data_IF_909903221862
#
_entry.id   IF_909903221862
#
_cell.length_a   1.000
_cell.length_b   1.000
_cell.length_c   1.000
_cell.angle_alpha   90.00
_cell.angle_beta   90.00
_cell.angle_gamma   90.00
#
_symmetry.space_group_name_H-M   'P 1'
#
loop_
_entity.id
_entity.type
_entity.pdbx_description
1 polymer ?
#
# COMPACT_ATOMS: atom_id res chain seq x y z
N UNK A 1 8.37 -8.67 1.46
CA UNK A 1 9.12 -7.33 2.17
C UNK A 1 10.20 -6.46 1.40
N UNK A 2 10.99 -7.60 1.53
CA UNK A 2 12.44 -7.05 1.11
C UNK A 2 13.17 -6.82 -0.54
N UNK A 3 12.56 -7.27 -1.23
CA UNK A 3 11.96 -7.42 -2.90
C UNK A 3 11.82 -5.79 -3.17
N UNK A 4 10.44 -5.42 -2.40
CA UNK A 4 9.76 -4.27 -2.15
C UNK A 4 10.69 -2.68 -1.96
N UNK A 5 11.76 -3.50 -0.99
CA UNK A 5 12.50 -2.20 -0.69
C UNK A 5 13.57 -2.06 -1.35
N UNK A 6 14.48 -2.95 -1.83
CA UNK A 6 15.55 -3.08 -2.96
C UNK A 6 15.08 -2.39 -4.26
N UNK A 7 13.47 -2.20 -4.56
CA UNK A 7 13.11 -1.61 -5.65
C UNK A 7 12.69 -0.02 -5.61
N UNK A 8 12.60 -0.19 -4.05
CA UNK A 8 12.65 1.41 -3.62
C UNK A 8 13.47 2.35 -3.62
N UNK A 9 15.07 1.23 -3.15
CA UNK A 9 16.26 1.70 -3.15
C UNK A 9 16.77 1.92 -4.78
N UNK A 10 16.55 1.43 -6.00
CA UNK A 10 16.16 1.34 -6.95
C UNK A 10 15.83 2.71 -7.36
N UNK A 11 14.58 2.89 -7.24
CA UNK A 11 14.34 4.62 -7.70
C UNK A 11 14.89 5.43 -6.99
N UNK A 12 15.09 5.57 -5.64
CA UNK A 12 16.28 6.35 -5.64
C UNK A 12 17.46 6.89 -6.44
N UNK A 13 18.23 5.44 -6.48
CA UNK A 13 19.43 5.90 -6.97
C UNK A 13 19.49 5.87 -8.38
N UNK A 14 17.92 6.05 -8.94
CA UNK A 14 17.40 6.67 -10.56
C UNK A 14 17.22 7.94 -10.72
N UNK A 15 16.40 8.36 -8.98
CA UNK A 15 16.02 9.63 -9.30
C UNK A 15 16.60 11.11 -8.62
N UNK A 16 18.17 10.31 -8.09
CA UNK A 16 18.94 10.98 -7.57
C UNK A 16 20.37 11.39 -8.91
N UNK A 17 20.12 12.65 -9.15
CA UNK A 17 21.28 13.18 -9.95
C UNK A 17 22.60 14.03 -9.28
N UNK A 18 23.03 13.71 -7.73
CA UNK A 18 23.96 13.74 -7.32
C UNK A 18 25.28 12.95 -7.75
N UNK A 19 26.25 13.60 -8.13
CA UNK A 19 27.66 13.26 -8.01
C UNK A 19 28.37 12.27 -7.06
N UNK A 20 28.25 12.68 -6.08
CA UNK A 20 28.69 11.88 -4.80
C UNK A 20 27.79 10.41 -4.52
N UNK A 21 28.22 9.41 -4.87
CA UNK A 21 27.66 8.23 -5.16
C UNK A 21 27.43 7.96 -3.26
N UNK A 22 28.26 8.36 -1.96
CA UNK A 22 27.65 8.42 -0.93
C UNK A 22 27.04 8.83 -0.60
N UNK A 23 26.28 9.82 -0.91
CA UNK A 23 24.96 9.98 -0.54
C UNK A 23 23.74 9.43 -1.21
N UNK A 24 23.61 8.82 -2.30
CA UNK A 24 23.14 7.90 -3.13
C UNK A 24 22.97 6.48 -2.26
N UNK A 25 24.46 6.18 -1.62
CA UNK A 25 24.12 5.01 -0.76
C UNK A 25 23.08 5.65 0.76
N UNK A 26 23.61 6.55 0.95
CA UNK A 26 22.53 6.48 2.37
C UNK A 26 21.56 7.20 2.14
N UNK A 27 20.80 7.83 0.79
CA UNK A 27 19.46 7.73 0.53
C UNK A 27 18.52 6.41 0.55
N UNK A 28 19.33 5.57 0.02
CA UNK A 28 19.30 4.26 -0.34
C UNK A 28 18.76 3.18 0.67
N UNK A 29 19.99 2.87 1.58
CA UNK A 29 20.02 2.89 2.76
C UNK A 29 18.64 3.41 3.96
N UNK A 30 18.70 4.49 3.95
CA UNK A 30 17.11 4.95 4.91
C UNK A 30 16.15 4.40 3.96
N UNK A 31 15.55 4.43 2.58
CA UNK A 31 14.47 3.99 2.27
C UNK A 31 14.25 2.80 2.39
N UNK A 32 15.17 1.79 2.58
CA UNK A 32 15.16 0.53 3.04
C UNK A 32 15.25 0.49 4.47
N UNK A 33 15.44 0.87 5.45
CA UNK A 33 15.08 1.09 7.05
C UNK A 33 13.59 1.62 7.21
N UNK A 34 13.38 2.55 6.48
CA UNK A 34 12.08 3.27 6.46
C UNK A 34 10.88 2.68 6.19
N UNK A 35 11.05 1.29 5.17
CA UNK A 35 9.97 0.67 4.58
C UNK A 35 10.06 -0.64 5.41
N UNK A 36 10.92 -0.78 5.64
CA UNK A 36 11.23 -2.49 6.39
C UNK A 36 10.31 -2.25 7.62
N UNK A 37 11.02 -1.51 8.14
CA UNK A 37 10.71 -1.07 9.99
C UNK A 37 9.33 -0.41 9.79
N UNK A 38 8.92 -0.18 9.12
CA UNK A 38 7.26 0.59 9.27
C UNK A 38 6.18 -0.34 10.20
N UNK A 39 5.61 0.08 10.89
CA UNK A 39 4.83 -0.57 11.89
C UNK A 39 3.68 -2.04 11.22
N UNK A 40 3.30 -0.52 10.49
CA UNK A 40 2.06 -1.17 9.97
C UNK A 40 2.62 -1.84 8.54
N UNK A 41 3.90 -1.92 7.88
CA UNK A 41 4.50 -2.75 6.77
C UNK A 41 4.88 -4.57 7.72
N UNK A 42 5.33 -4.26 8.77
CA UNK A 42 5.66 -5.60 10.06
C UNK A 42 4.26 -6.23 10.59
N UNK A 43 3.44 -5.56 10.83
CA UNK A 43 1.97 -6.02 11.30
C UNK A 43 1.77 -6.34 9.79
N UNK A 44 1.37 -5.99 8.83
CA UNK A 44 0.56 -6.74 7.78
C UNK A 44 1.09 -7.74 7.21
N UNK A 45 2.48 -7.76 7.18
CA UNK A 45 3.40 -9.33 6.95
C UNK A 45 3.30 -10.41 8.16
N UNK A 46 2.04 -10.31 8.81
CA UNK A 46 2.38 -10.96 9.98
C UNK A 46 1.42 -12.25 8.91
N UNK A 47 1.08 -13.52 9.38
CA UNK A 47 0.38 -14.68 9.04
C UNK A 47 -0.76 -14.20 8.37
N UNK A 48 -1.67 -13.30 9.37
CA UNK A 48 -3.02 -13.23 8.84
C UNK A 48 -3.43 -11.99 7.68
N UNK A 49 -2.45 -11.63 7.60
CA UNK A 49 -2.86 -10.43 6.22
C UNK A 49 -2.25 -10.11 5.19
N UNK A 50 -1.79 -11.18 4.92
CA UNK A 50 -0.49 -11.53 3.57
C UNK A 50 -0.84 -11.03 2.07
N UNK A 51 -2.48 -11.44 2.30
CA UNK A 51 -2.99 -10.86 0.39
C UNK A 51 -2.99 -9.86 0.40
N UNK A 52 -3.34 -8.92 1.56
CA UNK A 52 -3.19 -7.07 1.35
C UNK A 52 -2.00 -6.48 1.10
N UNK A 53 -0.99 -7.46 1.44
CA UNK A 53 0.46 -6.84 1.16
C UNK A 53 0.75 -6.95 -0.40
N UNK A 54 -0.10 -7.55 -1.25
CA UNK A 54 0.05 -8.05 -2.75
C UNK A 54 0.66 -6.73 -3.07
N UNK A 55 -1.67 -5.89 -2.93
CA UNK A 55 -1.37 -4.43 -3.40
C UNK A 55 -0.48 -3.67 -3.41
N UNK A 56 0.59 -3.62 -2.03
CA UNK A 56 1.20 -2.41 -2.05
C UNK A 56 2.40 -2.76 -2.83
N UNK A 57 2.95 -4.40 -2.61
CA UNK A 57 4.16 -4.70 -3.74
C UNK A 57 4.01 -4.17 -5.06
N UNK A 58 2.84 -4.59 -5.68
CA UNK A 58 2.49 -3.70 -7.31
C UNK A 58 2.71 -2.56 -7.13
N UNK A 59 2.00 -2.07 -6.35
CA UNK A 59 2.37 -0.53 -6.48
C UNK A 59 3.60 0.21 -6.14
N UNK A 60 4.82 -0.67 -5.49
CA UNK A 60 6.26 -0.33 -5.95
C UNK A 60 7.06 -0.89 -7.23
N UNK A 61 6.24 -2.36 -7.65
CA UNK A 61 6.69 -2.73 -9.09
C UNK A 61 6.27 -1.59 -10.24
N UNK A 62 5.14 -0.91 -10.22
CA UNK A 62 4.61 0.04 -10.96
C UNK A 62 5.30 1.45 -11.11
N UNK A 63 5.27 1.43 -9.50
CA UNK A 63 6.54 2.68 -9.78
C UNK A 63 7.85 2.27 -10.28
N UNK A 64 8.24 1.16 -10.10
CA UNK A 64 10.31 1.34 -10.85
C UNK A 64 9.83 0.90 -12.05
N UNK A 65 8.47 -0.07 -12.34
CA UNK A 65 8.52 0.27 -14.21
C UNK A 65 7.94 1.67 -14.64
N UNK A 66 7.33 3.00 -14.21
CA UNK A 66 7.30 4.07 -14.70
C UNK A 66 8.50 4.85 -14.66
N UNK A 67 9.36 4.69 -13.47
CA UNK A 67 10.70 5.39 -13.73
C UNK A 67 11.25 4.38 -14.20
N UNK A 68 11.39 3.07 -14.73
CA UNK A 68 12.20 2.98 -15.86
C UNK A 68 11.60 3.26 -17.38
N UNK A 69 10.81 3.25 -17.42
CA UNK A 69 9.77 3.84 -18.30
C UNK A 69 10.65 4.79 -19.17
N UNK A 70 10.79 5.90 -18.46
CA UNK A 70 10.71 7.50 -18.52
C UNK A 70 12.22 7.48 -18.50
N UNK A 71 13.27 6.61 -18.33
CA UNK A 71 14.86 6.53 -18.41
C UNK A 71 15.45 5.82 -18.90
N UNK A 72 14.93 4.57 -19.77
CA UNK A 72 15.20 3.26 -20.57
C UNK A 72 15.69 3.46 -21.71
N UNK A 73 16.71 3.34 -22.35
CA UNK A 73 16.65 3.68 -24.05
C UNK A 73 16.07 2.38 -24.76
N UNK A 74 16.02 1.32 -23.86
CA UNK A 74 15.28 -0.12 -23.78
C UNK A 74 13.86 0.22 -24.25
N UNK A 75 13.33 0.80 -25.11
CA UNK A 75 11.73 1.15 -25.32
C UNK A 75 10.71 -0.08 -25.15
N UNK A 76 11.25 -1.33 -25.91
CA UNK A 76 10.02 -2.74 -26.01
C UNK A 76 9.85 -2.68 -24.45
N UNK A 77 10.76 -3.41 -24.09
CA UNK A 77 11.27 -3.77 -22.74
C UNK A 77 10.95 -3.02 -21.57
N UNK A 78 10.81 -1.89 -21.63
CA UNK A 78 10.35 -1.06 -20.15
C UNK A 78 8.72 -1.11 -20.55
N UNK A 79 8.64 -0.61 -21.52
CA UNK A 79 6.87 -1.05 -21.81
C UNK A 79 6.20 -2.10 -21.56
N UNK A 80 7.15 -3.09 -21.83
CA UNK A 80 6.11 -4.79 -21.61
C UNK A 80 5.90 -4.63 -19.85
N UNK A 81 7.07 -4.28 -19.11
CA UNK A 81 7.43 -4.29 -17.62
C UNK A 81 6.52 -3.44 -16.88
N UNK A 82 6.17 -1.95 -17.96
CA UNK A 82 4.99 -1.00 -17.46
C UNK A 82 3.73 -1.42 -17.57
N UNK A 83 3.15 -1.85 -18.64
CA UNK A 83 2.38 -2.84 -18.79
C UNK A 83 1.84 -3.94 -18.03
N UNK A 84 2.63 -4.95 -17.86
CA UNK A 84 2.74 -5.97 -17.10
C UNK A 84 2.51 -5.63 -15.68
N UNK A 85 3.18 -4.89 -15.28
CA UNK A 85 3.38 -4.65 -13.30
C UNK A 85 1.91 -3.95 -13.05
N UNK A 86 1.44 -3.12 -13.91
CA UNK A 86 -0.10 -2.25 -14.03
C UNK A 86 -1.04 -3.12 -13.93
N UNK A 87 -0.70 -4.15 -15.12
CA UNK A 87 -1.82 -4.93 -15.15
C UNK A 87 -1.90 -6.17 -13.85
N UNK A 88 -1.15 -6.70 -12.82
CA UNK A 88 -0.42 -7.07 -12.00
C UNK A 88 -1.21 -6.24 -10.66
N UNK A 89 -1.15 -5.06 -11.00
CA UNK A 89 -1.82 -4.17 -9.58
C UNK A 89 -2.91 -4.22 -9.47
N UNK A 90 -3.50 -3.65 -11.07
CA UNK A 90 -5.16 -3.17 -11.49
C UNK A 90 -5.74 -5.27 -11.07
N UNK A 91 -5.23 -5.85 -11.08
CA UNK A 91 -5.88 -7.26 -10.95
C UNK A 91 -6.53 -7.62 -9.27
N UNK A 92 -4.68 -7.17 -8.73
CA UNK A 92 -4.83 -7.76 -7.14
C UNK A 92 -5.63 -6.61 -6.15
N UNK A 93 -5.51 -5.61 -6.79
CA UNK A 93 -6.14 -4.44 -5.46
C UNK A 93 -7.00 -2.66 -6.85
N UNK A 94 -7.49 -2.24 -6.51
CA UNK A 94 -8.27 -0.86 -7.13
C UNK A 94 -7.47 0.10 -6.84
N UNK A 95 -6.30 -0.28 -6.45
CA UNK A 95 -4.69 0.84 -6.95
C UNK A 95 -4.32 0.76 -8.08
N UNK A 96 -4.45 -0.09 -8.99
CA UNK A 96 -4.11 0.18 -10.57
C UNK A 96 -5.46 1.02 -10.84
N UNK A 97 -6.60 1.58 -10.29
CA UNK A 97 -7.36 2.75 -11.06
C UNK A 97 -7.10 4.33 -10.38
N UNK A 98 -6.69 3.75 -9.07
CA UNK A 98 -5.87 5.16 -8.52
C UNK A 98 -4.67 5.57 -9.07
N UNK A 99 -3.82 4.55 -9.66
CA UNK A 99 -2.02 4.68 -9.84
C UNK A 99 -2.52 5.34 -11.10
N UNK A 100 -3.36 4.89 -12.34
CA UNK A 100 -3.73 5.72 -13.50
C UNK A 100 -4.41 7.04 -12.96
N UNK A 101 -5.36 7.45 -12.27
CA UNK A 101 -5.57 8.45 -11.66
C UNK A 101 -4.52 9.58 -11.54
N UNK A 102 -3.42 8.88 -10.45
CA UNK A 102 -2.39 9.49 -10.03
C UNK A 102 -1.35 10.04 -11.21
N UNK A 103 -1.03 9.25 -12.07
CA UNK A 103 -0.47 9.25 -12.99
C UNK A 103 -0.99 10.60 -14.30
N UNK A 104 -2.36 11.05 -14.47
CA UNK A 104 -2.78 11.92 -15.02
C UNK A 104 -2.44 13.10 -14.05
N UNK A 105 -3.01 12.88 -12.91
CA UNK A 105 -3.12 14.34 -12.13
C UNK A 105 -1.60 15.09 -11.71
N UNK A 106 -0.68 13.71 -11.63
CA UNK A 106 0.76 14.22 -11.38
C UNK A 106 1.13 14.90 -12.75
N UNK A 107 1.15 13.93 -13.78
CA UNK A 107 1.70 14.47 -15.14
C UNK A 107 0.55 15.76 -16.29
N UNK A 108 -0.37 15.63 -15.98
CA UNK A 108 -1.66 16.97 -16.45
C UNK A 108 -0.55 17.81 -17.36
N UNK A 109 -0.22 18.78 -16.66
CA UNK A 109 0.94 19.67 -17.19
C UNK A 109 1.81 19.09 -18.07
N UNK A 110 1.92 17.99 -18.33
CA UNK A 110 3.21 17.55 -19.00
C UNK A 110 3.01 16.60 -19.63
N UNK A 111 1.64 16.64 -20.28
CA UNK A 111 1.05 15.65 -21.10
C UNK A 111 1.20 15.78 -22.62
N UNK A 112 1.81 17.22 -22.77
CA UNK A 112 2.45 17.50 -24.26
C UNK A 112 3.70 16.93 -24.88
N UNK A 113 4.34 16.58 -23.72
CA UNK A 113 5.49 15.60 -23.67
C UNK A 113 5.08 13.90 -24.48
N UNK A 114 5.33 14.04 -25.92
CA UNK A 114 4.75 12.91 -26.42
C UNK A 114 5.62 11.29 -25.57
N UNK A 115 6.28 11.27 -24.80
CA UNK A 115 6.65 9.90 -24.36
C UNK A 115 5.81 9.99 -22.83
N UNK A 116 5.72 11.29 -22.13
CA UNK A 116 5.05 11.04 -21.27
C UNK A 116 3.40 10.58 -21.34
N UNK A 117 2.95 10.74 -22.80
CA UNK A 117 1.50 11.04 -23.21
C UNK A 117 1.10 9.22 -23.27
N UNK A 118 2.53 8.68 -23.91
CA UNK A 118 2.28 7.76 -24.35
C UNK A 118 2.29 6.62 -23.50
N UNK A 119 2.86 6.82 -22.57
CA UNK A 119 3.43 6.27 -21.12
C UNK A 119 2.16 6.06 -20.88
N UNK A 120 1.40 7.06 -20.03
CA UNK A 120 0.13 7.22 -19.12
C UNK A 120 -1.13 6.46 -20.17
N UNK A 121 -1.20 6.74 -21.63
CA UNK A 121 -1.67 6.01 -22.28
C UNK A 121 -1.77 4.73 -22.21
N UNK A 122 -0.73 3.93 -22.34
CA UNK A 122 -0.27 2.52 -21.72
C UNK A 122 -0.43 1.79 -20.60
N UNK A 123 -0.69 2.60 -19.01
CA UNK A 123 -1.25 2.47 -18.47
C UNK A 123 -2.72 2.63 -17.95
N UNK A 124 -3.20 3.45 -18.84
CA UNK A 124 -4.75 3.20 -19.17
C UNK A 124 -5.23 1.95 -19.58
N UNK A 125 -4.76 1.85 -21.03
CA UNK A 125 -4.78 0.70 -21.30
C UNK A 125 -4.77 -0.62 -21.23
N UNK A 126 -3.27 -1.32 -20.11
CA UNK A 126 -3.05 -2.05 -19.10
C UNK A 126 -4.21 -2.37 -18.08
N UNK A 127 -4.59 -1.09 -17.51
CA UNK A 127 -5.75 -1.39 -16.35
C UNK A 127 -7.43 -1.49 -16.83
N UNK A 128 -7.78 -0.85 -18.59
CA UNK A 128 -8.45 -1.15 -19.18
C UNK A 128 -8.96 -2.93 -18.94
N UNK A 129 -7.80 -3.26 -20.07
CA UNK A 129 -7.70 -4.38 -20.91
C UNK A 129 -7.43 -5.35 -19.83
N UNK A 130 -7.19 -5.29 -18.11
CA UNK A 130 -6.95 -5.88 -17.42
C UNK A 130 -8.58 -5.63 -16.43
N UNK A 131 -9.19 -4.56 -15.97
CA UNK A 131 -10.65 -4.94 -15.82
C UNK A 131 -11.64 -5.00 -16.49
N UNK A 132 -11.47 -5.31 -17.69
CA UNK A 132 -12.38 -5.80 -18.82
C UNK A 132 -12.23 -7.83 -18.75
N UNK A 133 -10.65 -7.97 -18.64
CA UNK A 133 -10.97 -9.49 -18.54
C UNK A 133 -11.47 -10.15 -17.15
N UNK A 134 -11.42 -9.49 -16.05
CA UNK A 134 -11.53 -9.57 -15.11
C UNK A 134 -13.39 -9.37 -15.35
N UNK A 135 -14.17 -8.45 -15.61
CA UNK A 135 -15.28 -8.47 -15.58
C UNK A 135 -15.95 -9.50 -16.30
N UNK A 136 -15.10 -10.06 -17.77
CA UNK A 136 -15.78 -10.84 -18.55
C UNK A 136 -15.70 -11.77 -18.11
N UNK A 137 -14.85 -12.42 -17.20
CA UNK A 137 -14.89 -13.11 -16.50
C UNK A 137 -15.73 -14.19 -15.13
N UNK A 138 -16.14 -12.64 -14.18
CA UNK A 138 -17.23 -12.23 -13.42
C UNK A 138 -18.83 -12.65 -13.84
N UNK A 139 -18.36 -11.90 -15.08
CA UNK A 139 -20.26 -12.34 -15.78
C UNK A 139 -20.02 -13.08 -16.70
N UNK A 140 -19.03 -14.00 -17.28
CA UNK A 140 -18.95 -15.65 -17.30
C UNK A 140 -19.94 -16.13 -16.12
N UNK A 141 -19.21 -16.40 -15.45
CA UNK A 141 -19.75 -17.03 -13.71
C UNK A 141 -21.21 -16.91 -13.01
N UNK A 142 -21.81 -15.84 -13.56
CA UNK A 142 -22.98 -15.52 -12.41
C UNK A 142 -23.73 -14.16 -13.23
N UNK A 143 -23.65 -13.55 -14.34
CA UNK A 143 -23.83 -12.81 -15.07
C UNK A 143 -23.75 -11.23 -15.05
N UNK A 144 -24.15 -10.21 -15.95
CA UNK A 144 -23.68 -8.69 -15.52
C UNK A 144 -24.73 -8.41 -14.81
N UNK A 145 -25.57 -8.79 -14.43
CA UNK A 145 -26.86 -8.10 -13.49
C UNK A 145 -26.38 -8.62 -11.48
N UNK A 146 -25.69 -9.91 -11.66
CA UNK A 146 -25.14 -10.34 -10.35
C UNK A 146 -23.28 -9.33 -10.18
N UNK A 147 -22.67 -9.23 -11.28
CA UNK A 147 -21.37 -8.49 -10.77
C UNK A 147 -21.81 -7.07 -10.86
N UNK A 148 -22.85 -6.23 -10.91
CA UNK A 148 -23.21 -4.94 -10.95
C UNK A 148 -23.91 -4.96 -9.53
N UNK A 149 -24.73 -5.54 -9.28
CA UNK A 149 -25.42 -5.48 -7.75
C UNK A 149 -24.27 -5.54 -6.76
N UNK A 150 -23.27 -6.92 -6.44
CA UNK A 150 -22.19 -7.01 -6.05
C UNK A 150 -20.81 -5.86 -5.86
N UNK A 151 -21.02 -5.11 -7.07
CA UNK A 151 -19.80 -4.47 -7.14
C UNK A 151 -20.78 -2.57 -6.11
N UNK A 152 -22.05 -3.38 -6.92
CA UNK A 152 -22.96 -1.54 -6.38
C UNK A 152 -22.49 -1.92 -4.52
N UNK A 153 -22.94 -3.45 -4.11
CA UNK A 153 -22.97 -3.21 -2.71
C UNK A 153 -21.78 -2.97 -1.86
N UNK A 154 -20.78 -3.17 -2.41
CA UNK A 154 -19.26 -3.59 -2.43
C UNK A 154 -18.95 -2.05 -2.11
N UNK A 155 -18.94 -0.96 -2.86
CA UNK A 155 -18.44 -0.14 -3.09
C UNK A 155 -19.95 0.94 -1.98
N UNK A 156 -21.11 0.65 -2.03
CA UNK A 156 -21.82 1.88 -1.19
C UNK A 156 -20.93 1.54 0.22
N UNK A 157 -21.33 -0.22 0.90
CA UNK A 157 -20.83 -0.70 2.35
C UNK A 157 -19.10 -0.08 2.47
N UNK A 158 -18.00 0.45 1.59
CA UNK A 158 -16.69 0.64 1.84
C UNK A 158 -16.56 2.25 1.49
N UNK A 159 -17.12 2.69 0.72
CA UNK A 159 -16.79 4.16 0.76
C UNK A 159 -17.47 5.01 1.49
N UNK A 160 -18.57 5.02 2.44
CA UNK A 160 -18.90 5.89 3.60
C UNK A 160 -19.79 7.09 2.66
N UNK A 161 -19.87 7.33 1.71
CA UNK A 161 -20.77 8.47 1.30
C UNK A 161 -21.90 8.24 1.19
N UNK A 162 -22.42 7.10 1.26
CA UNK A 162 -23.94 7.10 1.25
C UNK A 162 -24.50 6.57 2.93
N UNK A 163 -24.52 7.07 3.61
CA UNK A 163 -25.04 7.18 5.02
C UNK A 163 -24.73 5.73 5.80
N UNK A 164 -25.07 5.51 7.14
CA UNK A 164 -24.66 4.62 7.92
C UNK A 164 -25.06 3.65 7.81
N UNK A 165 -26.12 3.47 7.33
CA UNK A 165 -27.39 2.60 6.83
C UNK A 165 -26.63 1.46 5.72
N UNK A 166 -26.19 2.16 4.96
CA UNK A 166 -25.25 1.02 3.80
C UNK A 166 -23.64 1.24 3.76
N UNK A 167 -23.42 1.62 4.98
CA UNK A 167 -21.94 1.06 5.45
C UNK A 167 -22.13 0.01 6.22
N UNK A 168 -20.52 -0.54 6.40
CA UNK A 168 -20.20 -1.46 7.43
C UNK A 168 -20.51 -0.71 8.48
N UNK A 169 -20.57 -1.42 9.80
CA UNK A 169 -20.73 -1.05 11.05
C UNK A 169 -21.52 0.67 11.24
N UNK A 170 -22.02 1.06 10.07
CA UNK A 170 -22.90 2.53 10.02
C UNK A 170 -21.68 3.53 10.24
N UNK A 171 -20.34 3.31 9.44
CA UNK A 171 -19.19 4.35 10.01
C UNK A 171 -19.30 5.40 8.23
N UNK A 172 -20.23 6.33 8.31
CA UNK A 172 -20.09 7.03 7.34
C UNK A 172 -19.39 8.53 7.33
N UNK A 173 -19.28 9.15 6.04
CA UNK A 173 -18.78 10.49 6.32
C UNK A 173 -18.86 11.76 7.11
N UNK A 174 -20.32 11.87 7.65
CA UNK A 174 -21.04 12.40 8.25
C UNK A 174 -20.78 11.89 9.61
N UNK A 175 -20.54 10.54 10.18
CA UNK A 175 -20.66 10.04 11.59
C UNK A 175 -18.98 11.10 11.99
N UNK A 176 -19.40 11.20 13.29
CA UNK A 176 -18.07 11.83 13.76
C UNK A 176 -17.49 10.72 14.52
N UNK A 177 -17.64 9.42 14.92
CA UNK A 177 -16.97 8.20 15.03
C UNK A 177 -16.22 7.61 14.11
N UNK A 178 -16.26 7.90 12.44
CA UNK A 178 -16.18 7.29 11.61
C UNK A 178 -14.53 8.15 11.79
N UNK A 179 -14.08 9.65 11.99
CA UNK A 179 -13.22 10.09 11.90
C UNK A 179 -12.52 10.33 13.05
N UNK A 180 -13.32 9.86 14.53
CA UNK A 180 -12.56 9.35 15.31
C UNK A 180 -11.43 8.06 15.20
N UNK A 181 -12.40 7.29 14.85
CA UNK A 181 -12.06 5.34 14.40
C UNK A 181 -10.94 6.01 13.30
N UNK A 182 -10.65 6.93 12.70
CA UNK A 182 -9.60 7.41 11.76
C UNK A 182 -8.06 8.04 12.76
N UNK A 183 -8.55 8.93 13.35
CA UNK A 183 -7.66 9.36 14.11
C UNK A 183 -6.96 8.42 14.94
N UNK A 184 -7.84 6.87 15.23
CA UNK A 184 -7.50 5.95 16.44
C UNK A 184 -6.27 5.22 15.44
N UNK A 185 -6.99 5.18 14.34
CA UNK A 185 -6.00 4.26 13.50
C UNK A 185 -4.54 4.71 13.17
N UNK A 186 -4.78 6.03 13.16
CA UNK A 186 -3.77 7.02 12.82
C UNK A 186 -2.57 7.24 13.99
N UNK A 187 -3.37 6.97 15.25
CA UNK A 187 -2.73 7.24 16.60
C UNK A 187 -2.15 5.90 16.18
N UNK A 188 -2.65 4.52 16.65
CA UNK A 188 -2.28 3.29 16.26
C UNK A 188 -1.04 3.00 15.54
N UNK A 189 -0.82 3.65 14.50
CA UNK A 189 0.20 3.78 13.23
C UNK A 189 1.48 4.37 14.12
N UNK A 190 1.32 5.58 15.03
CA UNK A 190 1.95 6.32 15.54
C UNK A 190 2.69 6.07 16.87
N UNK A 191 1.50 5.42 17.46
CA UNK A 191 2.16 5.41 19.36
C UNK A 191 2.96 4.72 19.35
N UNK A 192 3.75 5.15 20.25
CA UNK A 192 4.66 5.20 21.26
C UNK A 192 5.73 6.40 20.46
N UNK A 193 6.66 5.97 19.63
CA UNK A 193 7.86 6.58 19.18
C UNK A 193 7.76 7.00 17.67
N UNK A 194 6.42 7.05 16.95
CA UNK A 194 5.67 6.96 15.74
C UNK A 194 5.21 8.67 15.92
N UNK A 195 5.30 9.19 16.68
CA UNK A 195 5.00 10.81 16.95
C UNK A 195 6.48 11.54 17.26
N UNK A 196 6.93 10.76 17.94
CA UNK A 196 8.31 11.73 18.07
C UNK A 196 9.22 11.66 16.56
N UNK A 197 8.67 10.29 15.58
CA UNK A 197 8.83 10.39 13.70
C UNK A 197 8.56 11.25 13.19
N UNK A 198 7.46 11.83 13.49
CA UNK A 198 5.99 12.56 13.32
C UNK A 198 6.79 14.03 13.11
N UNK A 199 7.36 14.11 14.54
CA UNK A 199 7.47 15.78 15.13
C UNK A 199 8.86 16.04 14.23
N UNK A 200 10.23 14.69 14.66
CA UNK A 200 10.99 14.88 13.75
C UNK A 200 11.36 15.23 12.26
N UNK A 201 9.98 14.70 11.19
CA UNK A 201 9.91 14.45 10.35
C UNK A 201 9.45 16.00 9.97
N UNK A 202 8.43 16.84 10.29
CA UNK A 202 8.01 17.86 10.70
C UNK A 202 8.99 19.17 10.66
N UNK A 203 10.23 18.87 11.59
CA UNK A 203 11.08 19.49 12.01
C UNK A 203 12.28 19.47 10.94
N UNK A 204 12.17 18.55 10.66
CA UNK A 204 13.18 18.17 9.27
C UNK A 204 12.78 18.58 7.57
N UNK A 205 10.86 19.01 7.92
CA UNK A 205 11.05 19.48 6.48
C UNK A 205 10.59 21.13 6.62
N UNK A 206 10.79 21.74 7.74
CA UNK A 206 10.56 22.99 7.48
C UNK A 206 12.10 23.48 7.38
N UNK A 207 13.20 22.56 8.09
CA UNK A 207 14.56 23.33 7.84
C UNK A 207 14.85 22.79 6.85
N UNK A 208 14.47 21.69 5.95
CA UNK A 208 14.98 21.38 4.47
C UNK A 208 14.23 22.41 3.63
N UNK A 209 12.78 22.97 3.92
CA UNK A 209 12.83 24.17 2.73
C UNK A 209 13.11 25.48 2.97
N UNK A 210 14.22 25.59 4.05
CA UNK A 210 14.88 27.16 4.26
C UNK A 210 16.59 27.09 3.48
N UNK A 211 16.60 25.44 3.62
CA UNK A 211 18.50 25.44 3.46
C UNK A 211 18.09 24.76 2.04
N UNK A 212 17.34 23.75 0.85
CA UNK A 212 17.86 23.18 0.17
C UNK A 212 16.66 23.76 -1.13
N UNK A 213 17.60 22.99 -2.41
CA UNK A 213 17.08 23.17 -3.65
C UNK A 213 15.44 22.41 -3.64
N UNK A 214 14.95 22.96 -4.87
CA UNK A 214 13.61 22.13 -5.02
C UNK A 214 14.06 20.83 -5.61
N UNK A 215 13.18 19.45 -4.69
CA UNK A 215 13.51 18.18 -5.14
C UNK A 215 12.31 17.97 -5.99
N UNK A 216 12.63 17.01 -6.92
CA UNK A 216 11.89 16.57 -8.33
C UNK A 216 11.08 15.38 -7.31
N UNK A 217 10.21 15.64 -6.88
CA UNK A 217 9.42 15.00 -5.97
C UNK A 217 7.86 14.14 -6.90
N UNK A 218 8.27 13.70 -8.26
CA UNK A 218 7.45 13.32 -9.39
C UNK A 218 6.48 11.55 -8.84
N UNK A 219 7.75 11.21 -8.67
CA UNK A 219 8.01 9.44 -8.08
C UNK A 219 6.54 9.20 -6.66
N UNK A 220 7.40 10.35 -5.72
CA UNK A 220 6.81 10.57 -4.12
C UNK A 220 5.24 11.03 -4.82
N UNK A 221 4.98 12.09 -5.99
CA UNK A 221 3.70 12.41 -5.67
C UNK A 221 2.72 11.75 -5.86
N UNK A 222 3.53 10.39 -6.92
CA UNK A 222 2.48 9.47 -7.34
C UNK A 222 1.87 8.36 -6.73
N UNK A 223 3.09 8.18 -5.75
CA UNK A 223 2.93 7.46 -4.65
C UNK A 223 1.79 7.83 -3.46
N UNK A 224 2.05 9.26 -3.42
CA UNK A 224 0.79 9.91 -2.36
C UNK A 224 -0.27 9.69 -3.27
N UNK A 225 -0.77 10.24 -4.22
CA UNK A 225 -1.93 10.17 -4.61
C UNK A 225 -2.24 8.70 -5.36
N UNK A 226 -2.15 7.94 -5.65
CA UNK A 226 -2.36 6.59 -5.41
C UNK A 226 -2.91 6.25 -4.23
N UNK A 227 -2.10 6.15 -3.06
CA UNK A 227 -2.64 6.24 -1.74
C UNK A 227 -3.56 6.72 -1.30
N UNK A 228 -3.57 8.18 -1.52
CA UNK A 228 -4.62 9.08 -1.29
C UNK A 228 -6.25 8.90 -2.11
N UNK A 229 -5.97 8.78 -3.30
CA UNK A 229 -7.21 8.34 -3.87
C UNK A 229 -7.55 7.16 -3.95
N UNK A 230 -7.09 5.83 -3.29
CA UNK A 230 -7.44 4.72 -2.92
C UNK A 230 -8.24 4.85 -1.46
N UNK A 231 -7.44 5.40 -0.15
CA UNK A 231 -8.48 6.22 0.83
C UNK A 231 -9.52 6.71 0.91
N UNK A 232 -9.77 7.64 -0.30
CA UNK A 232 -10.92 8.53 -0.72
C UNK A 232 -11.88 7.46 -1.64
N UNK A 233 -11.79 6.50 -1.79
CA UNK A 233 -12.67 5.68 -2.38
C UNK A 233 -12.93 4.61 -1.52
N UNK A 234 -12.44 4.47 -0.64
CA UNK A 234 -12.71 3.11 0.39
C UNK A 234 -12.85 4.04 1.74
N UNK A 235 -13.31 4.75 1.90
CA UNK A 235 -13.15 5.79 3.65
C UNK A 235 -13.25 5.29 4.63
N UNK A 236 -15.04 4.25 4.32
CA UNK A 236 -15.05 3.98 5.76
C UNK A 236 -14.35 2.34 6.35
N UNK A 237 -14.07 1.72 4.96
CA UNK A 237 -12.91 0.64 5.34
C UNK A 237 -11.84 1.28 5.55
N UNK A 238 -11.56 2.20 5.29
CA UNK A 238 -10.37 2.50 5.82
C UNK A 238 -9.86 3.25 7.17
N UNK A 239 -11.30 3.58 7.58
CA UNK A 239 -11.58 4.11 8.83
C UNK A 239 -11.46 3.06 10.19
N UNK A 240 -11.70 1.68 9.31
CA UNK A 240 -11.97 0.58 10.02
C UNK A 240 -10.69 -0.43 10.13
N UNK A 241 -10.60 -0.61 9.11
CA UNK A 241 -8.99 -1.73 8.63
C UNK A 241 -7.73 -0.62 8.61
N UNK A 242 -6.99 -0.84 10.21
CA UNK A 242 -5.57 -0.16 10.37
C UNK A 242 -4.76 -0.94 8.67
N UNK A 243 -4.55 -1.67 8.30
CA UNK A 243 -4.10 -2.31 7.63
C UNK A 243 -3.92 -1.40 6.06
N UNK A 244 -4.58 -0.56 5.69
CA UNK A 244 -5.04 -0.12 4.74
C UNK A 244 -4.46 1.32 4.62
N UNK A 245 -3.75 1.91 5.93
CA UNK A 245 -2.93 2.97 6.17
C UNK A 245 -1.04 2.49 5.37
N UNK A 246 -0.72 1.28 5.54
CA UNK A 246 -0.20 0.70 4.76
C UNK A 246 0.13 1.15 3.12
N UNK A 247 -0.63 1.13 3.00
CA UNK A 247 -0.77 2.09 0.90
C UNK A 247 -0.08 3.38 0.79
N UNK A 248 0.59 4.44 2.36
CA UNK A 248 1.37 5.05 2.48
C UNK A 248 2.23 4.94 2.38
N UNK A 249 2.86 3.69 2.80
CA UNK A 249 4.25 3.26 3.48
C UNK A 249 5.30 3.54 2.28
N UNK A 250 5.01 2.96 0.84
CA UNK A 250 5.75 3.65 -0.57
C UNK A 250 5.99 5.55 -0.17
N UNK A 251 5.01 5.92 -0.38
CA UNK A 251 5.48 7.51 -0.11
C UNK A 251 6.38 7.94 0.88
N UNK A 252 5.81 7.34 1.93
CA UNK A 252 6.76 8.17 3.47
C UNK A 252 7.92 7.60 3.08
N UNK A 253 8.64 6.26 2.87
CA UNK A 253 9.79 6.05 2.39
C UNK A 253 10.50 6.56 1.43
N UNK A 254 10.46 7.08 0.36
CA UNK A 254 10.13 7.71 -0.74
C UNK A 254 10.98 9.32 -0.41
N UNK A 255 9.67 9.82 0.33
CA UNK A 255 9.76 11.01 0.95
C UNK A 255 10.92 11.14 2.32
N UNK A 256 10.88 10.52 2.94
CA UNK A 256 11.52 10.02 4.43
C UNK A 256 13.30 10.13 3.86
N UNK A 257 13.16 9.38 2.95
CA UNK A 257 15.08 9.19 2.06
C UNK A 257 15.22 10.48 1.53
N UNK A 258 14.23 11.28 0.10
CA UNK A 258 14.64 12.35 -0.42
C UNK A 258 14.68 13.39 1.02
N UNK A 259 14.09 13.29 2.09
CA UNK A 259 14.11 14.40 2.95
C UNK A 259 15.98 14.25 3.98
N UNK A 260 16.12 12.77 4.05
CA UNK A 260 17.02 12.29 4.72
C UNK A 260 18.62 12.79 4.16
N UNK A 261 18.26 12.69 2.80
CA UNK A 261 19.42 12.60 1.93
C UNK A 261 19.84 13.83 2.21
N UNK A 262 18.77 15.12 1.60
CA UNK A 262 19.22 16.65 1.58
C UNK A 262 19.23 16.91 3.02
N UNK A 263 19.24 16.53 3.82
CA UNK A 263 19.80 17.33 5.01
C UNK A 263 20.91 16.22 5.26
N UNK A 264 21.46 15.31 4.98
CA UNK A 264 22.66 14.42 5.21
C UNK A 264 24.15 15.45 4.56
N UNK A 265 23.38 15.88 3.14
CA UNK A 265 24.25 17.15 3.05
C UNK A 265 24.84 18.64 3.26
N UNK A 266 23.24 18.62 4.58
CA UNK A 266 23.70 20.22 4.77
C UNK A 266 24.58 20.06 6.19
N UNK A 267 24.96 19.26 6.60
CA UNK A 267 25.68 19.27 7.90
C UNK A 267 25.83 18.36 8.62
N UNK A 268 27.01 17.57 9.79
CA UNK A 268 27.09 16.61 10.36
C UNK A 268 26.44 16.80 11.86
N UNK A 269 25.71 17.65 12.37
CA UNK A 269 25.13 17.54 13.59
C UNK A 269 23.48 17.53 13.26
N UNK A 270 22.99 17.24 11.81
CA UNK A 270 21.48 16.86 11.98
C UNK A 270 21.43 15.48 11.46
N UNK A 271 22.73 15.15 10.55
CA UNK A 271 22.70 13.62 10.26
C UNK A 271 22.68 12.63 11.90
N UNK A 272 23.16 13.11 12.77
CA UNK A 272 23.30 12.75 14.24
C UNK A 272 21.74 12.36 14.64
N UNK A 273 21.11 13.82 14.63
CA UNK A 273 19.84 13.56 14.96
C UNK A 273 18.60 12.39 13.93
N UNK A 274 19.38 12.54 12.64
CA UNK A 274 18.35 11.08 11.98
C UNK A 274 18.97 10.20 11.87
N UNK A 275 20.21 10.03 12.70
CA UNK A 275 20.45 8.58 12.51
C UNK A 275 20.56 8.49 14.13
N UNK A 276 20.01 8.91 14.78
CA UNK A 276 19.07 8.83 16.49
C UNK A 276 18.11 9.03 15.71
N UNK A 277 17.20 9.07 15.42
CA UNK A 277 15.83 9.30 14.81
C UNK A 277 15.52 7.55 13.85
N UNK A 278 16.84 7.23 13.29
CA UNK A 278 16.37 6.09 12.21
C UNK A 278 16.83 4.93 13.75
N UNK A 279 17.23 5.21 14.81
CA UNK A 279 17.48 4.09 15.60
C UNK A 279 16.56 4.19 16.85
N UNK A 280 16.29 4.86 16.86
CA UNK A 280 14.49 5.29 18.11
C UNK A 280 13.45 4.81 17.02
N UNK A 281 13.94 4.77 15.82
CA UNK A 281 12.34 3.83 14.66
C UNK A 281 12.86 2.48 15.21
N UNK A 282 14.52 2.04 15.05
CA UNK A 282 14.42 0.67 15.36
C UNK A 282 13.93 0.00 16.66
N UNK A 283 14.51 0.59 17.99
CA UNK A 283 13.87 0.79 19.02
C UNK A 283 12.19 0.65 19.39
N UNK A 284 11.55 1.42 18.84
CA UNK A 284 10.37 1.65 18.41
C UNK A 284 9.80 0.26 17.71
N UNK A 285 10.28 0.35 16.71
CA UNK A 285 9.71 -1.22 15.69
C UNK A 285 10.08 -2.79 16.74
N UNK A 286 11.52 -2.39 17.48
CA UNK A 286 11.18 -3.67 18.38
C UNK A 286 10.52 -3.54 19.31
N UNK A 287 9.98 -2.41 19.72
CA UNK A 287 8.98 -2.31 20.90
C UNK A 287 7.61 -2.43 20.68
N UNK A 288 7.17 -1.78 19.39
CA UNK A 288 5.82 -2.37 18.54
C UNK A 288 5.83 -3.96 18.43
N UNK A 289 6.92 -4.62 17.91
CA UNK A 289 7.06 -5.79 17.51
C UNK A 289 7.03 -6.60 19.01
N UNK A 290 7.73 -6.00 20.28
CA UNK A 290 7.43 -7.30 21.71
C UNK A 290 5.95 -6.91 22.10
N UNK A 291 5.36 -5.38 21.78
CA UNK A 291 3.64 -5.24 22.60
C UNK A 291 2.74 -6.09 21.62
N UNK A 292 3.40 -6.14 20.47
CA UNK A 292 2.36 -7.47 19.03
C UNK A 292 2.59 -8.40 19.60
N UNK A 293 4.08 -9.01 20.15
CA UNK A 293 4.37 -10.42 20.21
C UNK A 293 3.23 -10.86 21.76
N UNK A 294 3.79 -9.89 22.79
CA UNK A 294 2.15 -9.90 23.55
C UNK A 294 0.99 -9.78 23.64
N UNK A 295 0.33 -9.18 22.16
CA UNK A 295 -0.61 -9.27 21.89
C UNK A 295 -1.01 -10.17 20.94
N UNK A 296 -0.22 -10.96 20.66
CA UNK A 296 -0.45 -12.51 19.45
C UNK A 296 -1.02 -13.06 20.91
N UNK A 297 -2.09 -13.31 20.55
CA UNK A 297 -2.67 -14.30 22.09
C UNK A 297 -2.22 -15.49 21.39
N UNK A 298 -1.57 -16.35 22.59
CA UNK A 298 -1.40 -17.57 22.58
C UNK A 298 -2.55 -18.45 21.51
N UNK A 299 -1.53 -18.78 20.86
CA UNK A 299 -2.48 -19.22 19.24
C UNK A 299 -3.75 -19.21 19.10
N UNK A 300 -4.20 -17.84 18.73
CA UNK A 300 -5.50 -17.48 19.06
C UNK A 300 -6.66 -18.80 18.79
N UNK A 301 -7.52 -18.94 19.70
CA UNK A 301 -8.19 -19.97 19.39
C UNK A 301 -8.87 -20.14 18.22
N UNK A 302 -9.53 -18.61 17.36
CA UNK A 302 -10.06 -18.75 16.37
C UNK A 302 -8.40 -19.18 15.24
N UNK A 303 -7.60 -18.79 15.23
CA UNK A 303 -6.59 -19.03 14.40
C UNK A 303 -6.28 -21.42 14.30
N UNK A 304 -6.35 -21.55 15.72
CA UNK A 304 -6.19 -23.08 16.03
C UNK A 304 -7.72 -23.90 15.08
N UNK A 305 -8.97 -22.88 15.62
CA UNK A 305 -10.03 -23.54 14.74
C UNK A 305 -9.90 -23.74 13.37
N UNK A 306 -9.44 -22.49 12.99
CA UNK A 306 -9.11 -22.02 11.20
C UNK A 306 -8.44 -23.14 10.84
N UNK A 307 -7.25 -23.59 11.19
CA UNK A 307 -6.21 -24.42 11.13
C UNK A 307 -6.66 -25.64 10.97
N UNK A 308 -7.64 -26.44 11.72
CA UNK A 308 -8.33 -27.57 12.08
C UNK A 308 -9.32 -27.37 11.08
N UNK A 309 -10.31 -26.16 10.97
CA UNK A 309 -11.27 -26.31 9.63
C UNK A 309 -10.48 -26.55 8.29
N UNK A 310 -9.53 -25.65 7.81
CA UNK A 310 -8.64 -26.21 6.98
C UNK A 310 -8.23 -27.49 6.45
N UNK A 311 -7.50 -28.10 7.59
CA UNK A 311 -7.10 -29.59 7.13
C UNK A 311 -8.17 -30.42 7.10
N UNK A 312 -9.66 -30.09 7.64
CA UNK A 312 -10.77 -30.78 7.67
C UNK A 312 -11.10 -30.47 5.94
N UNK A 313 -11.24 -29.33 5.63
CA UNK A 313 -11.82 -28.96 4.10
C UNK A 313 -10.62 -29.69 3.06
N UNK A 314 -9.71 -29.39 3.55
CA UNK A 314 -8.31 -30.08 2.44
C UNK A 314 -8.49 -31.83 2.08
N UNK A 315 -8.90 -32.45 3.33
CA UNK A 315 -8.93 -33.80 3.48
C UNK A 315 -10.40 -34.00 2.78
N UNK A 316 -11.73 -33.69 3.26
CA UNK A 316 -13.06 -33.74 2.62
C UNK A 316 -13.21 -33.17 1.31
N UNK A 317 -11.59 -32.68 0.93
CA UNK A 317 -12.30 -31.75 -0.87
C UNK A 317 -13.45 -30.91 -1.08
N UNK A 318 -13.96 -30.02 0.37
CA UNK A 318 -14.98 -29.03 0.32
C UNK A 318 -14.60 -28.07 -0.75
N UNK A 319 -15.09 -28.04 -1.44
CA UNK A 319 -15.12 -26.48 -2.28
C UNK A 319 -16.10 -25.27 -1.96
N UNK A 320 -16.87 -25.35 -0.71
CA UNK A 320 -17.79 -24.15 -0.20
C UNK A 320 -17.86 -25.12 1.20
N UNK A 321 -18.37 -24.06 2.32
CA UNK A 321 -18.28 -23.73 3.62
C UNK A 321 -19.57 -23.16 4.01
N UNK A 322 -20.09 -23.36 4.93
CA UNK A 322 -21.10 -22.33 6.08
C UNK A 322 -20.44 -21.57 6.56
N UNK A 323 -21.33 -20.26 6.71
CA UNK A 323 -20.96 -19.21 7.44
C UNK A 323 -21.78 -18.88 8.92
N UNK A 324 -20.57 -19.74 9.98
CA UNK A 324 -21.03 -20.53 11.29
C UNK A 324 -20.62 -19.27 11.89
N UNK A 325 -21.34 -18.68 13.13
CA UNK A 325 -21.62 -17.80 13.76
C UNK A 325 -19.60 -17.46 14.23
N UNK A 326 -19.18 -18.29 14.33
CA UNK A 326 -17.13 -18.33 14.77
C UNK A 326 -16.90 -18.03 13.74
N UNK A 327 -17.53 -17.73 12.29
CA UNK A 327 -16.39 -17.47 10.91
C UNK A 327 -16.58 -16.03 10.67
N UNK A 328 -16.09 -15.22 10.46
CA UNK A 328 -15.98 -13.91 9.39
C UNK A 328 -15.99 -14.06 7.96
N UNK A 329 -16.21 -13.62 6.97
CA UNK A 329 -16.04 -13.67 5.72
C UNK A 329 -14.41 -13.42 5.30
N UNK A 330 -13.63 -12.50 5.62
CA UNK A 330 -12.15 -12.41 5.64
C UNK A 330 -11.86 -14.42 6.25
N UNK A 331 -12.30 -15.06 6.67
CA UNK A 331 -11.58 -16.25 7.28
C UNK A 331 -11.77 -16.68 5.83
N UNK A 332 -12.07 -16.94 5.22
CA UNK A 332 -12.18 -17.82 3.79
C UNK A 332 -11.08 -18.19 2.64
N UNK A 333 -10.45 -16.64 3.13
CA UNK A 333 -9.30 -16.45 1.82
C UNK A 333 -7.96 -17.01 2.97
N UNK A 334 -7.82 -17.07 4.31
CA UNK A 334 -7.23 -17.95 4.75
C UNK A 334 -7.31 -19.73 4.88
N UNK A 335 -8.51 -20.19 4.79
CA UNK A 335 -9.16 -21.18 4.58
C UNK A 335 -8.82 -21.85 2.98
N UNK A 336 -8.67 -20.73 2.08
CA UNK A 336 -8.73 -21.45 0.82
C UNK A 336 -6.82 -21.39 0.91
N UNK A 337 -6.56 -20.26 1.32
CA UNK A 337 -4.97 -20.48 1.28
C UNK A 337 -4.43 -21.99 1.77
N UNK A 338 -4.92 -22.34 3.01
CA UNK A 338 -4.42 -23.41 3.93
C UNK A 338 -4.58 -24.66 3.73
N UNK A 339 -5.78 -24.85 3.05
CA UNK A 339 -6.84 -25.73 2.68
C UNK A 339 -6.24 -26.02 1.08
N UNK A 340 -5.83 -25.23 0.23
CA UNK A 340 -5.00 -24.80 -0.95
C UNK A 340 -6.27 -25.46 -2.18
N UNK A 341 -7.68 -24.54 -1.77
CA UNK A 341 -8.81 -24.90 -2.58
C UNK A 341 -9.40 -23.50 -2.52
N UNK A 342 -9.86 -23.40 -3.61
CA UNK A 342 -10.67 -22.10 -4.43
C UNK A 342 -12.84 -22.27 -3.43
N UNK A 343 -12.43 -21.54 -2.04
CA UNK A 343 -13.26 -21.95 -1.30
C UNK A 343 -14.56 -20.69 -1.88
N UNK A 344 -16.29 -21.22 -1.40
CA UNK A 344 -16.76 -20.09 -1.33
C UNK A 344 -18.23 -20.71 -0.16
N UNK A 345 -18.51 -19.37 0.49
CA UNK A 345 -19.32 -19.51 1.32
C UNK A 345 -20.83 -19.96 0.69
N UNK A 346 -21.03 -20.87 1.67
CA UNK A 346 -22.57 -21.40 2.16
C UNK A 346 -23.11 -20.35 2.34
N UNK A 347 -24.38 -19.83 1.57
CA UNK A 347 -24.97 -18.96 1.88
C UNK A 347 -26.40 -19.57 2.47
#
# INVERSE_FOLDING_TARGET
MLCGSILLAWIIRQSEKEADKRHVYRAMLAVIALYLLNPVNLYASSQHNFSEIWGQFFLIVSLSAWVFYLQSDRVFISRILLFVSVALLAATDWMGLTFMAALILVYFRQMKKAHIRYGVFLVSASVVVTMSIICLQYVSIAGSDALIRSLGIRYLERSGFFGGQYTDMGYDVLNPETWFLLLQQIHNVMDGTGYIVLALFVVCLVAARKICTPVDLSVQKIAFWTALLFFVAVLSASSIHYIYTARFTPFLALAGAALFAKISSSGRKIVLIIAVAVFLMHVAAFRSVAEFQKRIPETDEKQAQLNAAAQIIRENKLDSIPLTGNLVESDIIYLSYKSQRNLVWEK
#
